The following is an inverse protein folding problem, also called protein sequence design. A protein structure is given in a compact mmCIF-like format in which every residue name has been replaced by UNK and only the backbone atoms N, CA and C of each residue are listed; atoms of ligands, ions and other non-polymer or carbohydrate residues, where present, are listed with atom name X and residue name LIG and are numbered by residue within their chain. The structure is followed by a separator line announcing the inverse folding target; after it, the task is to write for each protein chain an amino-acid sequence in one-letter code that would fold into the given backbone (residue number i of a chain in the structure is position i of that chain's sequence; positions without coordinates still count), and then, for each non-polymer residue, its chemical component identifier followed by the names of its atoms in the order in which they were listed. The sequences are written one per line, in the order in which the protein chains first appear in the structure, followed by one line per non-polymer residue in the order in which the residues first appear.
data_IF_714994253279
#
_entry.id   IF_714994253279
#
_cell.length_a   1.000
_cell.length_b   1.000
_cell.length_c   1.000
_cell.angle_alpha   90.00
_cell.angle_beta   90.00
_cell.angle_gamma   90.00
#
_symmetry.space_group_name_H-M   'P 1'
#
loop_
_entity.id
_entity.type
_entity.pdbx_description
1 polymer ?
#
# COMPACT_ATOMS: atom_id res chain seq x y z
N UNK A 1 -2.58 15.12 3.93
CA UNK A 1 -3.04 14.44 2.70
C UNK A 1 -3.25 12.97 2.76
N UNK A 2 -4.33 12.41 2.58
CA UNK A 2 -4.75 11.50 2.71
C UNK A 2 -4.26 10.14 1.05
N UNK A 3 -3.45 9.31 1.17
CA UNK A 3 -2.96 8.67 0.35
C UNK A 3 -3.84 6.71 0.43
N UNK A 4 -4.27 6.67 -0.77
CA UNK A 4 -4.76 5.06 -0.83
C UNK A 4 -4.58 4.40 -1.93
N UNK A 5 -4.14 3.38 -1.90
CA UNK A 5 -4.12 2.40 -2.99
C UNK A 5 -4.97 1.79 -3.76
N UNK A 6 -5.67 2.05 -4.82
CA UNK A 6 -6.15 0.87 -5.63
C UNK A 6 -5.98 0.24 -6.63
N UNK A 7 -5.92 -1.25 -6.51
CA UNK A 7 -5.30 -2.23 -7.82
C UNK A 7 -6.53 -2.91 -7.81
N UNK A 8 -5.81 -3.51 -9.37
CA UNK A 8 -6.88 -4.43 -10.02
C UNK A 8 -5.95 -5.98 -9.65
N UNK A 9 -6.97 -6.97 -9.47
CA UNK A 9 -6.00 -7.89 -9.06
C UNK A 9 -5.27 -8.08 -7.41
N UNK A 10 -5.41 -9.42 -7.09
CA UNK A 10 -4.85 -9.63 -5.98
C UNK A 10 -3.31 -10.17 -5.92
N UNK A 11 -2.42 -8.87 -4.81
CA UNK A 11 -0.94 -9.59 -5.71
C UNK A 11 -0.47 -11.15 -4.90
N UNK A 12 -0.19 -11.66 -5.40
CA UNK A 12 0.34 -13.29 -5.45
C UNK A 12 1.31 -12.93 -4.31
N UNK A 13 1.31 -14.00 -3.59
CA UNK A 13 2.39 -14.51 -2.66
C UNK A 13 3.92 -14.80 -3.35
N UNK A 14 5.00 -13.97 -3.12
CA UNK A 14 6.34 -13.84 -3.61
C UNK A 14 6.98 -12.57 -3.41
N UNK A 15 8.15 -12.42 -3.49
CA UNK A 15 9.30 -11.36 -3.48
C UNK A 15 8.72 -9.77 -3.35
N UNK A 16 7.50 -9.88 -4.65
CA UNK A 16 6.96 -8.60 -5.16
C UNK A 16 5.85 -7.80 -3.59
N UNK A 17 5.18 -9.00 -3.61
CA UNK A 17 4.06 -8.46 -2.37
C UNK A 17 5.25 -8.34 -1.12
N UNK A 18 6.41 -8.73 -0.40
CA UNK A 18 7.12 -8.40 0.79
C UNK A 18 7.22 -7.59 0.44
N UNK A 19 8.38 -7.00 -0.70
CA UNK A 19 8.63 -5.66 -1.29
C UNK A 19 7.32 -4.46 -1.19
N UNK A 20 6.15 -5.19 -1.50
CA UNK A 20 5.25 -3.78 -1.30
C UNK A 20 4.79 -3.69 0.18
N UNK A 21 4.81 -4.81 0.86
CA UNK A 21 4.62 -4.89 2.59
C UNK A 21 5.28 -4.23 2.96
N UNK A 22 6.91 -4.09 2.88
CA UNK A 22 7.70 -3.46 3.19
C UNK A 22 7.57 -1.80 2.95
N UNK A 23 7.15 -1.31 1.90
CA UNK A 23 6.79 0.39 1.52
C UNK A 23 6.27 0.53 1.89
N UNK A 24 4.82 -0.14 2.26
CA UNK A 24 3.74 0.51 3.00
C UNK A 24 3.34 0.55 4.48
N UNK A 25 4.42 -0.19 5.02
CA UNK A 25 4.87 -0.28 6.33
C UNK A 25 5.77 1.25 6.42
N UNK A 26 6.68 0.95 5.62
CA UNK A 26 7.98 2.24 5.85
C UNK A 26 6.95 3.88 5.65
N UNK A 27 5.51 3.66 4.64
CA UNK A 27 4.88 5.01 4.46
C UNK A 27 4.07 4.65 5.76
N UNK A 28 3.81 4.27 6.44
CA UNK A 28 2.45 4.38 7.26
C UNK A 28 3.50 4.74 8.91
N UNK A 29 4.41 4.48 8.65
CA UNK A 29 5.47 5.03 10.14
C UNK A 29 6.15 6.47 9.32
N UNK A 30 6.72 6.76 8.26
CA UNK A 30 7.24 8.18 8.01
C UNK A 30 6.21 9.18 7.45
N UNK A 31 5.22 8.55 7.14
CA UNK A 31 4.36 9.64 6.26
C UNK A 31 3.93 10.84 7.18
N UNK A 32 3.22 10.59 8.30
CA UNK A 32 2.44 11.31 9.09
C UNK A 32 3.28 12.52 9.95
N UNK A 33 4.95 12.19 9.88
CA UNK A 33 6.27 13.66 9.91
C UNK A 33 5.95 14.56 8.69
N UNK A 34 5.74 14.45 7.60
CA UNK A 34 5.38 14.99 6.81
C UNK A 34 3.84 15.44 5.77
N UNK A 35 3.03 14.93 7.10
CA UNK A 35 1.54 15.45 6.59
C UNK A 35 0.59 14.65 5.48
N UNK A 36 1.42 13.54 5.16
CA UNK A 36 0.76 12.22 4.49
C UNK A 36 0.23 10.94 5.30
N UNK A 37 -0.42 11.20 5.22
CA UNK A 37 -1.87 9.82 5.70
C UNK A 37 -1.68 8.64 5.34
N UNK A 38 -1.56 7.02 5.58
CA UNK A 38 -1.65 5.93 4.75
C UNK A 38 -3.23 5.83 4.94
N UNK A 39 -4.01 5.85 4.09
CA UNK A 39 -5.39 5.31 3.74
C UNK A 39 -5.47 3.78 3.73
N UNK A 40 -4.33 3.37 3.66
CA UNK A 40 -4.08 1.74 3.00
C UNK A 40 -4.72 0.99 1.43
N UNK A 41 -4.89 0.02 1.17
CA UNK A 41 -4.67 -0.91 -0.20
C UNK A 41 -6.20 -1.73 -0.34
N UNK A 42 -6.37 -1.13 -1.37
CA UNK A 42 -8.30 -2.06 -1.88
C UNK A 42 -7.14 -2.43 -2.81
N UNK A 43 -7.81 -4.10 -3.01
CA UNK A 43 -7.42 -4.58 -3.85
C UNK A 43 -8.90 -5.61 -4.95
N UNK A 44 -9.52 -4.62 -5.72
CA UNK A 44 -10.43 -5.11 -6.46
C UNK A 44 -10.01 -6.14 -7.69
N UNK A 45 -10.87 -7.30 -7.35
CA UNK A 45 -10.62 -8.25 -8.25
C UNK A 45 -10.94 -8.37 -9.37
N UNK A 46 -10.20 -9.13 -10.32
CA UNK A 46 -10.01 -8.94 -11.69
C UNK A 46 -11.09 -9.59 -12.47
N UNK A 47 -12.00 -9.40 -13.75
CA UNK A 47 -13.24 -9.61 -13.89
C UNK A 47 -12.98 -10.51 -14.85
#
# INVERSE_FOLDING_TARGET
MKISVHAVGRMKAGPEKLLADRYFERFAKSGPAVGLEFGGIAEIAEG
#
